data_IF_940588984394
#
_entry.id   IF_940588984394
#
_cell.length_a   1.000
_cell.length_b   1.000
_cell.length_c   1.000
_cell.angle_alpha   90.00
_cell.angle_beta   90.00
_cell.angle_gamma   90.00
#
_symmetry.space_group_name_H-M   'P 1'
#
loop_
_entity.id
_entity.type
_entity.pdbx_description
1 polymer ?
#
# COMPACT_ATOMS: atom_id res chain seq x y z
N UNK A 1 -8.83 -5.90 8.11
CA UNK A 1 -9.95 -7.01 8.54
C UNK A 1 -11.17 -5.87 8.66
N UNK A 2 -11.64 -5.02 9.46
CA UNK A 2 -12.45 -4.19 9.32
C UNK A 2 -12.89 -3.44 8.01
N UNK A 3 -12.15 -2.92 7.09
CA UNK A 3 -12.74 -2.59 5.92
C UNK A 3 -13.19 -4.01 5.09
N UNK A 4 -12.57 -5.13 5.01
CA UNK A 4 -13.09 -5.90 4.44
C UNK A 4 -14.63 -6.69 4.88
N UNK A 5 -15.08 -6.72 6.38
CA UNK A 5 -15.94 -6.82 6.61
C UNK A 5 -17.32 -5.77 6.70
N UNK A 6 -17.02 -4.92 6.61
CA UNK A 6 -17.59 -3.30 5.83
C UNK A 6 -17.83 -3.15 4.42
N UNK A 7 -17.50 -3.80 3.99
CA UNK A 7 -17.63 -4.05 2.17
C UNK A 7 -18.09 -5.43 2.21
N UNK A 8 -18.42 -6.28 2.71
CA UNK A 8 -18.68 -7.68 2.87
C UNK A 8 -20.18 -7.38 2.30
N UNK A 9 -20.77 -7.13 2.35
CA UNK A 9 -21.91 -6.65 1.39
C UNK A 9 -22.20 -5.80 0.36
N UNK A 10 -21.38 -5.52 -0.08
CA UNK A 10 -20.94 -4.74 -1.65
C UNK A 10 -20.26 -5.74 -2.17
N UNK A 11 -19.59 -6.95 -1.79
CA UNK A 11 -18.86 -7.54 -2.42
C UNK A 11 -19.33 -9.10 -2.72
N UNK A 12 -20.89 -9.03 -1.98
CA UNK A 12 -21.44 -10.15 -2.10
C UNK A 12 -21.11 -11.12 -3.23
N UNK A 13 -21.39 -12.30 -2.85
CA UNK A 13 -21.50 -13.25 -5.11
C UNK A 13 -19.92 -12.96 -5.62
N UNK A 14 -18.95 -11.51 -5.65
CA UNK A 14 -18.15 -12.05 -6.56
C UNK A 14 -16.84 -12.77 -5.23
N UNK A 15 -15.99 -13.18 -6.34
CA UNK A 15 -14.40 -13.87 -5.89
C UNK A 15 -13.32 -12.88 -5.69
N UNK A 16 -12.43 -13.08 -4.44
CA UNK A 16 -11.81 -12.16 -4.00
C UNK A 16 -10.33 -12.17 -5.48
N UNK A 17 -9.97 -10.80 -4.99
CA UNK A 17 -9.13 -10.43 -6.03
C UNK A 17 -8.47 -9.07 -5.86
N UNK A 18 -7.95 -8.88 -6.88
CA UNK A 18 -6.73 -7.63 -6.30
C UNK A 18 -7.51 -6.35 -6.03
N UNK A 19 -8.77 -5.68 -5.94
CA UNK A 19 -9.77 -5.35 -4.57
C UNK A 19 -9.49 -5.59 -3.67
N UNK A 20 -9.41 -6.55 -2.52
CA UNK A 20 -9.10 -6.78 -1.46
C UNK A 20 -8.06 -7.02 -1.01
N UNK A 21 -7.06 -7.37 -2.40
CA UNK A 21 -5.69 -7.01 -1.96
C UNK A 21 -4.87 -5.68 -1.72
N UNK A 22 -5.32 -4.95 -2.86
CA UNK A 22 -5.17 -3.78 -2.62
C UNK A 22 -5.64 -3.00 -1.21
N UNK A 23 -6.84 -3.32 -1.14
CA UNK A 23 -7.73 -2.78 0.50
C UNK A 23 -6.75 -3.15 1.67
N UNK A 24 -5.59 -4.42 1.77
CA UNK A 24 -5.10 -4.54 2.89
C UNK A 24 -3.68 -3.76 2.90
N UNK A 25 -3.05 -3.53 1.79
CA UNK A 25 -2.37 -2.21 1.40
C UNK A 25 -2.58 -0.94 1.88
N UNK A 26 -3.84 -0.40 1.43
CA UNK A 26 -3.84 0.69 1.66
C UNK A 26 -3.81 1.03 3.25
N UNK A 27 -4.74 -0.10 4.16
CA UNK A 27 -4.84 -0.04 5.59
C UNK A 27 -3.36 -0.15 6.18
N UNK A 28 -2.41 -0.57 5.74
CA UNK A 28 -1.55 -0.31 6.23
C UNK A 28 -1.03 1.20 6.21
N UNK A 29 -0.84 1.99 4.76
CA UNK A 29 -0.70 2.77 4.86
C UNK A 29 -1.32 3.93 4.95
N UNK A 30 -2.34 3.69 5.45
CA UNK A 30 -2.84 4.67 6.94
C UNK A 30 -2.81 4.58 8.42
N UNK A 31 -2.40 3.76 8.90
CA UNK A 31 -1.90 3.58 10.22
C UNK A 31 -0.35 4.36 10.27
N UNK A 32 0.57 3.57 9.32
CA UNK A 32 1.52 4.16 9.08
C UNK A 32 1.95 5.89 8.86
N UNK A 33 1.10 6.35 7.87
CA UNK A 33 1.04 8.41 7.21
C UNK A 33 0.29 8.56 9.35
N UNK A 34 -0.66 7.68 9.55
CA UNK A 34 -1.43 8.03 11.02
C UNK A 34 0.20 8.53 12.18
N UNK A 35 0.50 7.36 12.08
CA UNK A 35 1.85 7.43 13.74
C UNK A 35 2.98 8.86 12.80
N UNK A 36 3.32 8.83 11.38
CA UNK A 36 3.94 9.72 10.70
C UNK A 36 3.49 11.44 11.02
N UNK A 37 2.30 11.42 10.98
CA UNK A 37 1.66 12.72 11.17
C UNK A 37 1.50 13.03 12.66
N UNK A 38 1.20 11.84 13.34
CA UNK A 38 1.10 11.85 14.76
C UNK A 38 2.16 12.78 15.26
N UNK A 39 3.89 12.28 14.96
CA UNK A 39 4.95 12.37 15.58
C UNK A 39 5.86 13.28 14.61
N UNK A 40 5.51 13.89 13.78
CA UNK A 40 5.97 14.48 12.66
C UNK A 40 6.76 13.94 11.82
N UNK A 41 7.07 12.78 11.72
CA UNK A 41 8.36 11.70 10.67
C UNK A 41 7.37 11.92 9.05
N UNK A 42 8.93 11.76 8.48
CA UNK A 42 8.66 11.02 7.24
C UNK A 42 8.25 9.97 6.90
N UNK A 43 6.95 9.03 6.39
CA UNK A 43 7.16 8.07 6.04
C UNK A 43 7.80 7.90 5.18
N UNK A 44 9.01 6.42 4.85
CA UNK A 44 9.77 5.98 3.68
C UNK A 44 9.02 5.09 3.21
N UNK A 45 8.69 4.83 1.78
CA UNK A 45 8.02 4.12 1.10
C UNK A 45 9.54 2.93 0.53
N UNK A 46 9.18 1.50 0.53
CA UNK A 46 9.96 0.73 -0.04
C UNK A 46 10.00 0.27 -1.54
N UNK A 47 9.51 0.84 -1.94
CA UNK A 47 9.20 0.34 -3.74
C UNK A 47 10.52 0.71 -4.19
N UNK A 48 10.77 -0.47 -5.02
CA UNK A 48 11.91 -0.62 -5.91
C UNK A 48 11.58 -0.52 -7.18
N UNK A 49 12.55 -0.16 -8.65
CA UNK A 49 12.69 0.37 -9.61
C UNK A 49 11.96 -0.95 -10.45
N UNK A 50 12.32 -2.26 -10.19
CA UNK A 50 11.17 -3.49 -10.57
C UNK A 50 9.69 -3.31 -10.21
N UNK A 51 9.77 -2.95 -9.34
CA UNK A 51 7.94 -3.21 -8.60
C UNK A 51 7.39 -1.67 -9.39
N UNK A 52 7.81 -0.47 -9.44
CA UNK A 52 7.84 0.33 -10.40
C UNK A 52 7.56 0.34 -12.00
N UNK A 53 8.82 -0.12 -12.80
CA UNK A 53 8.61 -0.48 -13.86
C UNK A 53 7.18 -1.13 -14.46
N UNK A 54 7.16 -2.10 -13.48
CA UNK A 54 5.37 -3.11 -13.91
C UNK A 54 4.17 -2.84 -13.47
N UNK A 55 4.21 -1.85 -12.21
CA UNK A 55 3.57 -1.42 -11.88
C UNK A 55 2.86 -2.38 -10.46
N UNK A 56 3.78 -3.09 -10.19
CA UNK A 56 3.61 -4.09 -9.14
C UNK A 56 3.70 -3.48 -7.86
N UNK A 57 3.01 -3.02 -7.66
CA UNK A 57 2.42 -1.55 -6.24
C UNK A 57 1.31 -1.36 -6.06
N UNK A 58 0.77 -0.94 -4.90
CA UNK A 58 -0.70 -0.57 -4.46
C UNK A 58 -0.72 1.27 -4.09
N UNK A 59 -1.10 1.77 -5.14
CA UNK A 59 -1.45 3.33 -4.88
C UNK A 59 -2.24 3.23 -3.71
N UNK A 60 -1.60 4.45 -2.72
CA UNK A 60 -1.20 4.86 -1.17
C UNK A 60 -1.33 3.53 -0.28
N UNK A 61 -0.83 2.25 -0.54
CA UNK A 61 -0.91 1.46 0.01
C UNK A 61 0.54 1.40 0.35
N UNK A 62 1.71 0.34 -0.44
CA UNK A 62 3.20 0.55 -0.01
C UNK A 62 3.45 1.47 -0.48
N UNK A 63 3.10 1.92 -1.62
CA UNK A 63 3.66 3.63 -2.18
C UNK A 63 3.40 4.64 -0.95
N UNK A 64 2.71 4.55 -0.11
CA UNK A 64 2.86 6.02 0.76
C UNK A 64 3.65 6.00 1.41
N UNK A 65 4.46 7.41 1.23
CA UNK A 65 5.30 7.98 2.13
C UNK A 65 5.54 9.18 1.25
N UNK A 66 6.59 9.84 1.96
CA UNK A 66 7.03 11.10 1.32
C UNK A 66 8.60 10.88 0.15
N UNK A 67 9.08 9.71 0.22
CA UNK A 67 9.88 9.62 -0.07
C UNK A 67 10.23 7.99 -0.70
N UNK A 68 10.90 7.46 -1.42
CA UNK A 68 10.99 6.12 -2.06
C UNK A 68 12.68 6.07 -2.06
N UNK A 69 13.37 5.42 -1.20
CA UNK A 69 14.43 5.18 -0.56
C UNK A 69 14.95 4.53 -1.80
N UNK A 70 14.59 3.52 -2.52
CA UNK A 70 14.98 2.25 -3.24
C UNK A 70 14.30 2.26 -4.78
N UNK A 71 13.63 3.80 -5.20
CA UNK A 71 13.25 3.58 -6.08
C UNK A 71 13.75 3.50 -7.61
N UNK A 72 15.17 3.69 -7.66
CA UNK A 72 15.97 3.79 -8.34
C UNK A 72 16.60 2.32 -8.48
N UNK A 73 16.76 1.20 -7.49
CA UNK A 73 17.19 0.26 -7.33
C UNK A 73 16.45 -1.08 -7.68
N UNK A 74 16.99 -1.72 -8.49
CA UNK A 74 16.87 -3.43 -9.60
C UNK A 74 16.41 -4.31 -8.04
N UNK A 75 15.40 -5.16 -8.37
CA UNK A 75 15.29 -5.81 -7.28
C UNK A 75 16.44 -6.90 -7.35
N UNK A 76 17.30 -6.93 -8.21
CA UNK A 76 18.51 -7.81 -8.06
C UNK A 76 19.82 -7.40 -7.71
N UNK A 77 19.77 -5.93 -7.73
CA UNK A 77 21.06 -5.40 -6.64
C UNK A 77 21.09 -5.68 -5.30
#
# INVERSE_FOLDING_TARGET
>A
EEYLNALAPIFEGTEFNVAEENLQSRSRGDILMAIANKFGYMLLNTGNKSEMAVGYCTLYGDMAGGLSVISDVYKTE
#
